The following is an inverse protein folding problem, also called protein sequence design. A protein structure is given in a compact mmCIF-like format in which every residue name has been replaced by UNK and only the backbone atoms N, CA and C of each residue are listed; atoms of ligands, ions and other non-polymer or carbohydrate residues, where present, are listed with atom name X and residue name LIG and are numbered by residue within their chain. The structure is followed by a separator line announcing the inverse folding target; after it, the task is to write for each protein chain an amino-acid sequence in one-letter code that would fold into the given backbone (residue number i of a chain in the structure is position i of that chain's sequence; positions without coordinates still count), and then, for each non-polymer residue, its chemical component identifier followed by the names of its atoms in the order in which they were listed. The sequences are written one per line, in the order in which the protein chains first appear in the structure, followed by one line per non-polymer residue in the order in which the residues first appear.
data_IF_721454609921
#
_entry.id   IF_721454609921
#
_cell.length_a   1.000
_cell.length_b   1.000
_cell.length_c   1.000
_cell.angle_alpha   90.00
_cell.angle_beta   90.00
_cell.angle_gamma   90.00
#
_symmetry.space_group_name_H-M   'P 1'
#
loop_
_entity.id
_entity.type
_entity.pdbx_description
1 polymer ?
#
# COMPACT_ATOMS: atom_id res chain seq x y z
N UNK A 1 3.94 -1.21 -60.27
CA UNK A 1 4.11 -0.75 -59.06
C UNK A 1 2.87 0.41 -58.38
N UNK A 2 2.05 0.50 -57.26
CA UNK A 2 1.24 1.43 -57.41
C UNK A 2 2.13 2.79 -57.08
N UNK A 3 1.66 3.85 -58.10
CA UNK A 3 2.17 5.12 -58.49
C UNK A 3 1.54 6.15 -57.09
N UNK A 4 1.40 5.65 -56.08
CA UNK A 4 1.56 6.79 -54.59
C UNK A 4 1.00 5.38 -53.53
N UNK A 5 2.58 5.55 -52.72
CA UNK A 5 2.62 5.01 -51.47
C UNK A 5 1.00 5.66 -50.56
N UNK A 6 0.35 4.73 -49.99
CA UNK A 6 -0.22 4.48 -49.01
C UNK A 6 0.39 4.40 -47.67
N UNK A 7 0.42 5.36 -46.46
CA UNK A 7 0.71 5.23 -45.45
C UNK A 7 -0.28 5.37 -44.49
N UNK A 8 -0.81 3.99 -43.78
CA UNK A 8 -1.94 3.84 -42.94
C UNK A 8 -1.37 3.50 -41.55
N UNK A 9 -2.18 3.66 -40.17
CA UNK A 9 -1.80 2.52 -39.56
C UNK A 9 -2.50 1.40 -38.79
N UNK A 10 -1.19 0.58 -38.91
CA UNK A 10 -1.76 -1.21 -38.83
C UNK A 10 -1.39 -1.59 -37.93
N UNK A 11 -0.96 -1.49 -36.69
CA UNK A 11 -0.26 -1.26 -35.32
C UNK A 11 -1.20 -2.17 -34.62
N UNK A 12 -0.98 -2.64 -33.56
CA UNK A 12 -1.83 -3.32 -32.33
C UNK A 12 -2.79 -2.22 -31.40
N UNK A 13 -3.72 -2.28 -31.07
CA UNK A 13 -4.24 -1.52 -30.47
C UNK A 13 -4.15 -0.46 -29.03
N UNK A 14 -3.42 -1.67 -28.35
CA UNK A 14 -2.56 -1.65 -27.00
C UNK A 14 -1.66 -0.56 -27.27
N UNK A 15 -0.77 -0.31 -28.53
CA UNK A 15 0.34 0.76 -28.47
C UNK A 15 0.33 2.26 -28.56
N UNK A 16 0.98 2.78 -27.90
CA UNK A 16 0.72 3.91 -27.39
C UNK A 16 1.62 5.01 -29.07
N UNK A 17 2.63 4.11 -29.17
CA UNK A 17 3.51 4.78 -30.80
C UNK A 17 3.53 3.94 -31.00
N UNK A 18 3.31 3.58 -32.07
CA UNK A 18 4.18 2.78 -33.81
C UNK A 18 4.62 3.68 -34.95
N UNK A 19 5.67 2.85 -34.96
CA UNK A 19 7.07 3.13 -36.17
C UNK A 19 6.26 2.48 -37.44
N UNK A 20 6.02 3.18 -38.91
CA UNK A 20 5.75 2.86 -39.65
C UNK A 20 7.07 1.79 -40.38
N UNK A 21 7.01 0.95 -41.11
CA UNK A 21 8.31 0.08 -40.78
C UNK A 21 9.16 -0.15 -42.19
N UNK A 22 8.27 0.60 -43.16
CA UNK A 22 9.07 1.31 -44.09
C UNK A 22 9.74 2.79 -43.82
N UNK A 23 10.82 2.98 -44.55
CA UNK A 23 11.70 4.35 -44.04
C UNK A 23 11.75 5.07 -45.51
N UNK A 24 11.67 4.32 -46.53
CA UNK A 24 11.76 5.17 -47.91
C UNK A 24 10.47 5.78 -48.58
N UNK A 25 10.10 6.90 -47.64
CA UNK A 25 8.61 7.47 -48.53
C UNK A 25 9.34 8.50 -49.90
N UNK A 26 8.09 8.31 -50.50
CA UNK A 26 8.19 9.55 -51.74
C UNK A 26 7.11 10.43 -51.16
N UNK A 27 7.84 11.51 -52.41
CA UNK A 27 6.90 12.73 -52.55
C UNK A 27 5.72 12.32 -53.35
N UNK A 28 4.31 12.91 -52.77
CA UNK A 28 3.12 11.99 -53.02
C UNK A 28 2.48 11.82 -52.53
N UNK A 29 3.57 10.76 -51.41
CA UNK A 29 2.94 9.73 -49.86
C UNK A 29 1.56 10.16 -49.90
N UNK A 30 0.41 9.33 -49.69
CA UNK A 30 -0.42 9.57 -48.85
C UNK A 30 -0.57 9.16 -47.11
N UNK A 31 -0.98 9.78 -46.18
CA UNK A 31 -0.58 9.37 -45.07
C UNK A 31 -2.03 9.37 -44.20
N UNK A 32 -2.60 9.00 -43.87
CA UNK A 32 -4.26 8.33 -43.40
C UNK A 32 -3.82 8.18 -41.78
N UNK A 33 -4.04 9.50 -41.49
CA UNK A 33 -4.18 9.36 -39.96
C UNK A 33 -6.01 9.03 -39.25
N UNK A 34 -5.97 8.50 -37.86
CA UNK A 34 -7.85 7.85 -37.73
C UNK A 34 -8.06 8.90 -36.61
N UNK A 35 -9.36 9.44 -36.18
CA UNK A 35 -9.59 10.05 -35.35
C UNK A 35 -8.57 10.68 -34.04
N UNK A 36 -9.02 9.46 -33.57
CA UNK A 36 -7.91 8.98 -32.04
C UNK A 36 -6.53 9.19 -32.40
N UNK A 37 -5.99 9.79 -33.29
CA UNK A 37 -4.22 9.57 -33.72
C UNK A 37 -3.86 10.96 -34.12
N UNK A 38 -2.62 10.95 -33.77
CA UNK A 38 -1.62 11.97 -34.63
C UNK A 38 -0.53 11.02 -35.62
N UNK A 39 -0.01 12.03 -36.46
CA UNK A 39 1.08 11.15 -37.02
C UNK A 39 2.27 12.24 -36.69
N UNK A 40 3.43 11.35 -36.41
CA UNK A 40 4.45 12.45 -36.73
C UNK A 40 5.84 11.94 -37.60
N UNK A 41 6.32 13.25 -38.71
CA UNK A 41 7.18 13.13 -39.54
C UNK A 41 8.60 13.23 -39.09
N UNK A 42 8.74 12.21 -38.74
CA UNK A 42 10.79 12.59 -39.03
C UNK A 42 11.77 12.53 -40.04
N UNK A 43 12.61 13.44 -40.04
CA UNK A 43 13.98 13.10 -41.04
C UNK A 43 14.99 13.77 -40.21
N UNK A 44 16.18 12.48 -40.34
CA UNK A 44 17.77 13.12 -40.06
C UNK A 44 17.70 12.96 -38.28
N UNK A 45 16.68 12.31 -37.93
CA UNK A 45 16.64 12.77 -36.47
C UNK A 45 15.76 13.68 -36.03
N UNK A 46 15.09 14.63 -36.57
CA UNK A 46 14.48 15.76 -36.31
C UNK A 46 12.98 15.20 -36.53
N UNK A 47 12.19 15.74 -35.25
CA UNK A 47 10.38 15.69 -35.45
C UNK A 47 10.51 17.44 -36.65
N UNK A 48 9.80 17.16 -37.50
CA UNK A 48 9.25 17.60 -38.72
C UNK A 48 8.01 18.79 -38.50
N UNK A 49 7.16 17.58 -38.34
CA UNK A 49 5.63 17.98 -38.50
C UNK A 49 4.77 17.31 -37.75
N UNK A 50 3.86 17.56 -37.58
CA UNK A 50 2.33 16.61 -36.36
C UNK A 50 1.14 16.75 -37.25
N UNK A 51 1.21 15.51 -38.04
CA UNK A 51 -0.31 15.73 -38.96
C UNK A 51 -1.59 15.31 -38.02
N UNK A 52 -2.72 15.62 -37.61
CA UNK A 52 -3.55 15.20 -36.83
C UNK A 52 -4.35 14.69 -38.01
N UNK A 53 -5.70 14.28 -37.38
CA UNK A 53 -6.09 13.09 -38.21
C UNK A 53 -7.18 13.71 -39.31
N UNK A 54 -7.09 12.63 -40.56
CA UNK A 54 -7.62 12.76 -41.64
C UNK A 54 -6.30 12.52 -42.79
N UNK A 55 -6.98 12.83 -43.63
CA UNK A 55 -5.68 12.13 -44.75
C UNK A 55 -4.66 13.03 -45.72
N UNK A 56 -3.34 13.46 -45.49
CA UNK A 56 -1.85 14.00 -45.57
C UNK A 56 -1.36 14.04 -46.65
N UNK A 57 -1.62 14.50 -47.78
CA UNK A 57 0.11 14.64 -48.73
C UNK A 57 1.07 15.20 -48.53
N UNK A 58 1.71 14.11 -48.64
CA UNK A 58 3.44 14.58 -48.23
C UNK A 58 4.14 15.35 -49.33
N UNK A 59 3.84 16.44 -49.36
CA UNK A 59 4.44 17.62 -49.99
C UNK A 59 5.29 18.37 -49.43
N UNK A 60 6.29 19.25 -50.09
CA UNK A 60 7.28 20.04 -49.89
C UNK A 60 6.67 21.52 -49.18
N UNK A 61 5.72 21.77 -50.05
CA UNK A 61 4.88 22.71 -49.55
C UNK A 61 3.65 22.86 -48.16
N UNK A 62 3.55 21.61 -47.56
CA UNK A 62 2.96 21.17 -46.49
C UNK A 62 3.36 21.20 -45.11
N UNK A 63 4.60 21.22 -45.36
CA UNK A 63 5.55 21.47 -43.95
C UNK A 63 6.68 22.46 -43.80
N UNK A 64 6.12 23.27 -43.05
CA UNK A 64 7.21 24.61 -43.26
C UNK A 64 8.42 24.51 -42.67
N UNK A 65 8.92 23.81 -41.92
CA UNK A 65 10.21 23.69 -41.28
C UNK A 65 10.69 22.79 -42.77
N UNK A 66 10.56 22.09 -43.54
CA UNK A 66 11.21 21.59 -44.41
C UNK A 66 11.54 22.62 -45.69
N UNK A 67 11.02 23.39 -45.78
CA UNK A 67 11.36 24.66 -46.69
C UNK A 67 12.15 25.07 -47.15
N UNK A 68 13.17 24.69 -45.77
CA UNK A 68 14.83 25.32 -45.94
C UNK A 68 15.79 24.01 -46.45
N UNK A 69 15.39 22.89 -46.27
CA UNK A 69 16.27 22.01 -46.71
C UNK A 69 16.29 21.36 -48.08
N UNK A 70 15.86 22.18 -48.95
CA UNK A 70 15.58 21.16 -50.47
C UNK A 70 16.07 21.77 -51.71
N UNK A 71 17.06 23.12 -51.30
CA UNK A 71 17.54 23.79 -52.06
C UNK A 71 18.55 22.78 -52.91
N UNK A 72 18.52 21.13 -53.21
CA UNK A 72 19.40 20.48 -54.09
C UNK A 72 19.23 20.10 -55.45
N UNK A 73 19.52 19.08 -56.27
CA UNK A 73 19.61 19.53 -57.79
C UNK A 73 18.79 18.17 -58.27
N UNK A 74 17.88 17.68 -57.47
CA UNK A 74 17.59 15.98 -57.58
C UNK A 74 15.99 15.67 -58.27
N UNK A 75 15.91 16.80 -59.49
CA UNK A 75 14.92 16.11 -60.41
C UNK A 75 13.13 15.80 -59.94
N UNK A 76 12.99 16.23 -59.18
CA UNK A 76 11.30 16.03 -58.92
C UNK A 76 11.13 15.15 -58.26
N UNK A 77 11.56 13.99 -58.26
CA UNK A 77 11.16 12.41 -57.24
C UNK A 77 12.58 11.75 -56.86
N UNK A 78 12.85 12.38 -55.33
CA UNK A 78 13.75 11.52 -54.52
C UNK A 78 13.14 10.84 -53.59
N UNK A 79 13.27 9.92 -53.49
CA UNK A 79 12.84 8.75 -52.28
C UNK A 79 13.53 9.15 -51.20
N UNK A 80 12.81 9.77 -50.10
CA UNK A 80 14.12 10.10 -48.66
C UNK A 80 13.89 9.44 -47.96
N UNK A 81 14.99 9.01 -46.98
CA UNK A 81 14.76 8.56 -45.92
C UNK A 81 14.09 8.91 -44.55
N UNK A 82 12.64 8.81 -44.23
CA UNK A 82 11.87 9.32 -43.38
C UNK A 82 10.83 8.49 -43.23
N UNK A 83 10.82 8.51 -41.26
CA UNK A 83 9.85 7.89 -40.16
C UNK A 83 8.42 8.34 -40.27
N UNK A 84 7.36 7.83 -40.08
CA UNK A 84 6.45 8.20 -39.69
C UNK A 84 6.09 7.23 -38.51
N UNK A 85 6.15 7.97 -37.70
CA UNK A 85 5.07 7.40 -36.33
C UNK A 85 4.15 8.04 -35.97
N UNK A 86 2.96 6.95 -35.74
CA UNK A 86 1.55 7.15 -35.27
C UNK A 86 1.89 7.24 -33.72
N UNK A 87 0.88 8.16 -33.37
CA UNK A 87 0.92 8.34 -32.14
C UNK A 87 -0.92 8.04 -31.70
N UNK A 88 -1.19 7.17 -30.33
CA UNK A 88 -2.61 6.93 -30.31
C UNK A 88 -2.93 8.28 -29.13
N UNK A 89 -3.60 9.20 -29.18
CA UNK A 89 -4.29 9.95 -28.52
C UNK A 89 -5.48 9.59 -27.65
N UNK A 90 -6.26 8.44 -27.73
CA UNK A 90 -6.98 7.70 -26.97
C UNK A 90 -6.57 7.66 -25.25
N UNK A 91 -7.47 7.97 -24.73
CA UNK A 91 -7.22 7.28 -23.12
C UNK A 91 -6.83 6.17 -22.32
N UNK A 92 -5.96 5.94 -22.37
CA UNK A 92 -5.42 4.35 -21.86
C UNK A 92 -6.03 4.61 -20.60
N UNK A 93 -7.31 3.97 -20.06
CA UNK A 93 -7.58 3.38 -18.54
C UNK A 93 -7.04 2.70 -17.88
N UNK A 94 -6.49 1.85 -18.11
CA UNK A 94 -6.23 0.50 -16.92
C UNK A 94 -4.76 0.05 -16.98
N UNK A 95 -3.80 1.04 -16.65
CA UNK A 95 -2.14 1.31 -16.36
C UNK A 95 -2.08 0.80 -14.68
N UNK A 96 -2.02 -0.62 -14.66
CA UNK A 96 -2.28 -1.22 -12.91
C UNK A 96 -0.17 -0.49 -12.23
N UNK A 97 -0.36 -0.19 -11.12
CA UNK A 97 0.54 0.07 -10.28
C UNK A 97 0.39 -0.92 -8.94
N UNK A 98 1.72 -0.68 -8.44
CA UNK A 98 1.49 -1.22 -6.82
C UNK A 98 3.03 -1.30 -6.47
N UNK A 99 3.08 -1.53 -5.18
CA UNK A 99 4.12 -1.48 -4.08
C UNK A 99 5.07 -3.08 -4.47
N UNK A 100 5.97 -3.39 -4.87
CA UNK A 100 7.25 -4.23 -4.88
C UNK A 100 7.51 -4.98 -3.38
N UNK A 101 7.99 -3.68 -3.02
CA UNK A 101 8.01 -3.90 -1.31
C UNK A 101 7.80 -2.92 -0.57
N UNK A 102 6.82 -3.83 0.31
CA UNK A 102 6.35 -2.97 1.73
C UNK A 102 6.79 -1.73 2.15
N UNK A 103 5.83 -0.92 2.71
CA UNK A 103 6.08 0.36 3.38
C UNK A 103 6.20 0.31 4.85
N UNK A 104 7.14 0.51 5.46
CA UNK A 104 6.80 0.25 7.30
C UNK A 104 6.53 1.29 7.35
N UNK A 105 5.37 1.25 8.28
CA UNK A 105 4.51 2.24 8.52
C UNK A 105 4.10 1.90 10.34
N UNK A 106 4.54 2.69 11.24
CA UNK A 106 3.78 2.60 12.50
C UNK A 106 2.58 3.38 12.43
N UNK A 107 1.64 2.15 12.64
CA UNK A 107 0.15 2.41 13.27
C UNK A 107 -0.14 3.32 14.30
N UNK A 108 -0.70 4.42 13.96
CA UNK A 108 -0.74 5.56 14.76
C UNK A 108 -1.92 4.82 16.13
N UNK A 109 -2.60 3.82 15.97
CA UNK A 109 -3.31 3.52 17.36
C UNK A 109 -2.96 2.57 17.51
N UNK A 110 -2.40 1.19 17.06
CA UNK A 110 -1.55 0.65 17.97
C UNK A 110 -0.44 0.38 17.99
N UNK A 111 0.65 1.40 17.71
CA UNK A 111 1.62 1.79 17.74
C UNK A 111 2.60 0.56 17.69
N UNK A 112 2.38 -0.16 16.43
CA UNK A 112 3.23 -1.61 15.94
C UNK A 112 3.64 -0.80 14.61
N UNK A 113 4.64 -1.63 14.08
CA UNK A 113 5.27 -1.30 12.71
C UNK A 113 4.43 -2.38 11.83
N UNK A 114 3.88 -1.99 10.72
CA UNK A 114 2.46 -2.68 9.62
C UNK A 114 3.41 -2.73 8.23
N UNK A 115 3.91 -3.80 8.19
CA UNK A 115 4.19 -3.73 6.12
C UNK A 115 3.25 -3.52 5.31
N UNK A 116 2.90 -2.19 5.04
CA UNK A 116 1.93 -1.88 3.96
C UNK A 116 2.31 -2.10 2.90
N UNK A 117 1.34 -2.03 1.92
CA UNK A 117 1.32 -2.51 0.62
C UNK A 117 0.26 -1.39 -0.11
N UNK A 118 0.56 -0.87 -1.04
CA UNK A 118 -0.66 -0.46 -1.94
C UNK A 118 -0.68 -0.38 -3.25
N UNK A 119 -2.01 -0.74 -4.23
CA UNK A 119 -2.27 -1.27 -5.34
C UNK A 119 -3.49 -0.15 -5.90
N UNK A 120 -3.25 0.00 -7.16
CA UNK A 120 -3.91 0.18 -7.97
C UNK A 120 -3.98 0.56 -9.31
N UNK A 121 -4.45 1.61 -9.80
CA UNK A 121 -4.40 1.79 -11.50
C UNK A 121 -4.62 3.22 -11.83
N UNK A 122 -3.99 3.62 -12.99
CA UNK A 122 -4.20 5.14 -13.34
C UNK A 122 -4.48 5.27 -14.87
N UNK A 123 -5.04 6.40 -15.13
CA UNK A 123 -4.92 6.74 -17.15
C UNK A 123 -4.00 7.76 -17.45
N UNK A 124 -3.58 7.49 -18.94
CA UNK A 124 -3.37 7.89 -19.30
C UNK A 124 -3.18 8.48 -20.57
N UNK A 125 -2.79 9.64 -21.07
CA UNK A 125 -3.27 10.00 -22.62
C UNK A 125 -1.66 10.59 -23.17
N UNK A 126 -1.61 10.68 -24.07
CA UNK A 126 -0.53 11.58 -24.60
C UNK A 126 -0.89 12.62 -25.17
N UNK A 127 -0.56 13.68 -24.70
CA UNK A 127 -0.95 15.09 -24.62
C UNK A 127 -0.29 15.89 -25.89
N UNK A 128 1.05 16.01 -25.65
CA UNK A 128 2.42 16.47 -26.44
C UNK A 128 3.20 15.19 -26.72
N UNK A 129 2.49 15.39 -28.35
CA UNK A 129 3.23 13.74 -29.25
C UNK A 129 4.75 14.02 -29.62
N UNK A 130 5.13 15.72 -29.64
CA UNK A 130 6.38 15.13 -30.39
C UNK A 130 7.33 15.33 -28.98
N UNK A 131 6.98 15.69 -27.45
CA UNK A 131 7.67 15.11 -26.87
C UNK A 131 7.57 14.10 -26.47
N UNK A 132 6.55 13.25 -26.07
CA UNK A 132 6.51 12.17 -26.06
C UNK A 132 7.61 11.11 -27.13
N UNK A 133 7.49 11.46 -28.10
CA UNK A 133 8.17 10.36 -29.26
C UNK A 133 9.54 10.73 -28.76
N UNK A 134 9.86 11.97 -28.99
CA UNK A 134 11.49 12.57 -28.86
C UNK A 134 11.90 11.90 -27.60
N UNK A 135 11.78 12.10 -26.62
CA UNK A 135 11.90 11.70 -24.98
C UNK A 135 11.72 10.47 -24.56
N UNK A 136 10.75 9.69 -24.91
CA UNK A 136 10.66 8.58 -24.59
C UNK A 136 10.52 7.43 -25.40
N UNK A 137 9.98 7.16 -26.59
CA UNK A 137 10.04 6.04 -27.92
C UNK A 137 11.03 6.29 -29.10
N UNK A 138 12.08 7.07 -29.02
CA UNK A 138 12.54 7.78 -29.92
C UNK A 138 13.18 6.30 -30.81
N UNK A 139 13.32 5.49 -30.33
CA UNK A 139 14.28 4.39 -31.09
C UNK A 139 13.37 3.01 -31.24
N UNK A 140 12.45 3.16 -30.49
CA UNK A 140 11.25 1.63 -30.51
C UNK A 140 10.44 1.70 -31.73
N UNK A 141 10.48 0.34 -32.48
CA UNK A 141 9.22 0.25 -33.40
C UNK A 141 7.96 0.61 -32.95
N UNK A 142 7.20 0.21 -31.93
CA UNK A 142 6.29 0.18 -30.90
C UNK A 142 6.71 0.04 -29.22
N UNK A 143 5.87 1.45 -28.50
CA UNK A 143 6.11 1.84 -27.47
C UNK A 143 4.92 1.78 -26.90
N UNK A 144 4.20 0.68 -25.73
CA UNK A 144 3.39 0.16 -24.79
C UNK A 144 3.04 0.88 -24.04
N UNK A 145 1.79 0.61 -23.14
CA UNK A 145 1.28 1.21 -22.01
C UNK A 145 2.05 0.47 -20.71
N UNK A 146 2.77 -0.50 -21.02
CA UNK A 146 3.37 -1.03 -19.89
C UNK A 146 4.69 -0.99 -19.91
N UNK A 147 5.30 -0.39 -21.12
CA UNK A 147 6.79 0.36 -21.15
C UNK A 147 6.62 1.60 -20.23
N UNK A 148 5.73 2.14 -20.58
CA UNK A 148 5.51 3.75 -20.10
C UNK A 148 5.26 3.54 -18.73
N UNK A 149 4.64 2.64 -17.91
CA UNK A 149 4.16 1.94 -16.52
C UNK A 149 5.39 2.05 -15.61
N UNK A 150 6.69 1.27 -16.87
CA UNK A 150 7.95 0.65 -16.29
C UNK A 150 8.72 2.07 -16.07
N UNK A 151 8.68 2.86 -17.22
CA UNK A 151 9.32 4.02 -17.29
C UNK A 151 9.20 4.79 -15.84
N UNK A 152 8.58 4.82 -15.79
CA UNK A 152 7.79 6.27 -14.60
C UNK A 152 7.67 5.51 -13.44
N UNK A 153 7.95 4.12 -13.28
CA UNK A 153 7.46 3.20 -12.05
C UNK A 153 8.68 3.62 -10.70
N UNK A 154 9.94 4.28 -10.69
CA UNK A 154 10.63 4.50 -9.69
C UNK A 154 9.51 6.34 -9.02
N UNK A 155 9.55 7.06 -10.37
CA UNK A 155 9.27 8.20 -9.55
C UNK A 155 7.95 7.96 -8.76
N UNK A 156 7.01 7.13 -9.36
CA UNK A 156 5.68 6.34 -9.32
C UNK A 156 5.75 5.96 -7.61
N UNK A 157 6.32 5.37 -7.66
CA UNK A 157 6.78 4.49 -6.72
C UNK A 157 7.18 5.32 -5.22
N UNK A 158 8.16 6.04 -5.45
CA UNK A 158 8.65 6.55 -4.78
C UNK A 158 7.24 7.57 -4.01
N UNK A 159 6.86 8.82 -5.02
CA UNK A 159 6.19 9.97 -4.76
C UNK A 159 4.57 9.13 -3.88
N UNK A 160 4.20 8.06 -4.56
CA UNK A 160 3.42 6.93 -3.67
C UNK A 160 3.49 6.80 -2.51
N UNK A 161 4.26 6.10 -2.10
CA UNK A 161 4.93 5.73 -0.90
C UNK A 161 5.43 6.92 -0.04
N UNK A 162 5.88 7.73 -0.15
CA UNK A 162 6.12 8.92 0.40
C UNK A 162 4.90 9.48 1.62
N UNK A 163 3.52 9.64 0.39
CA UNK A 163 2.70 10.14 0.86
C UNK A 163 1.70 9.24 1.64
N UNK A 164 1.82 8.27 1.23
CA UNK A 164 0.75 7.21 1.83
C UNK A 164 1.35 7.07 3.30
N UNK A 165 2.75 6.73 3.31
CA UNK A 165 3.12 6.74 4.94
C UNK A 165 3.29 8.33 6.06
N UNK A 166 3.69 9.47 4.97
CA UNK A 166 2.79 10.75 5.45
C UNK A 166 1.71 11.07 6.03
N UNK A 167 0.95 10.32 5.52
CA UNK A 167 -0.75 10.98 5.28
C UNK A 167 -0.91 10.27 6.94
N UNK A 168 -0.48 8.44 6.80
CA UNK A 168 -1.21 7.91 8.14
C UNK A 168 -0.50 8.63 9.50
N UNK A 169 0.87 9.21 8.93
CA UNK A 169 1.42 9.04 10.25
C UNK A 169 0.83 10.63 10.55
N UNK A 170 0.84 11.97 9.97
CA UNK A 170 -0.04 13.08 10.25
C UNK A 170 -0.86 12.90 10.39
N UNK A 171 -1.95 12.34 9.52
CA UNK A 171 -3.57 12.64 9.92
C UNK A 171 -3.55 11.12 10.78
N UNK A 172 -2.74 10.45 11.54
CA UNK A 172 -3.38 9.13 12.87
C UNK A 172 -4.09 8.80 12.31
N UNK A 173 -3.96 8.31 10.94
CA UNK A 173 -4.99 7.21 10.49
C UNK A 173 -4.80 5.64 10.86
N UNK A 174 -5.49 4.75 11.38
CA UNK A 174 -5.61 3.52 11.52
C UNK A 174 -5.80 2.53 9.81
N UNK A 175 -4.46 1.76 10.25
CA UNK A 175 -4.65 1.04 8.89
C UNK A 175 -6.11 0.93 8.57
N UNK A 176 -7.04 -0.07 9.52
CA UNK A 176 -7.99 -0.59 9.48
C UNK A 176 -9.08 0.31 8.46
N UNK A 177 -8.79 1.77 8.98
CA UNK A 177 -10.10 2.59 8.32
C UNK A 177 -9.01 3.69 7.35
N UNK A 178 -8.11 3.53 6.81
CA UNK A 178 -7.67 3.74 5.69
C UNK A 178 -8.21 3.85 4.22
N UNK A 179 -9.44 2.37 4.38
CA UNK A 179 -10.35 2.41 3.25
C UNK A 179 -10.94 4.04 2.87
N UNK A 180 -11.02 4.69 3.77
CA UNK A 180 -12.20 6.01 4.03
C UNK A 180 -11.38 7.12 3.26
N UNK A 181 -10.04 6.83 2.98
CA UNK A 181 -9.12 8.30 2.45
C UNK A 181 -8.90 7.75 1.09
N UNK A 182 -8.90 6.31 0.86
CA UNK A 182 -7.94 6.27 -0.61
C UNK A 182 -8.73 7.56 -1.40
N UNK A 183 -10.04 7.66 -2.09
CA UNK A 183 -9.90 8.71 -2.62
C UNK A 183 -9.03 10.26 -2.86
N UNK A 184 -8.98 10.85 -1.25
CA UNK A 184 -8.57 12.13 -1.08
C UNK A 184 -7.13 11.30 -1.51
N UNK A 185 -6.46 10.54 -1.06
CA UNK A 185 -4.94 10.30 -1.42
C UNK A 185 -4.58 10.38 -2.92
N UNK A 186 -5.62 9.24 -3.50
CA UNK A 186 -5.93 9.46 -5.13
C UNK A 186 -5.52 10.78 -5.79
N UNK A 187 -6.05 11.69 -5.07
CA UNK A 187 -6.13 12.82 -6.11
C UNK A 187 -5.08 13.69 -5.64
N UNK A 188 -4.25 13.51 -4.21
CA UNK A 188 -3.24 14.29 -3.78
C UNK A 188 -2.33 14.10 -4.85
N UNK A 189 -1.80 12.41 -4.69
CA UNK A 189 -0.73 11.64 -4.96
C UNK A 189 -1.05 12.21 -6.80
N UNK A 190 -2.35 11.77 -7.12
CA UNK A 190 -2.30 12.31 -8.68
C UNK A 190 -2.08 14.03 -9.05
N UNK A 191 -1.93 14.74 -8.41
CA UNK A 191 -1.14 16.50 -8.47
C UNK A 191 0.02 16.26 -7.99
N UNK A 192 0.88 15.33 -7.87
CA UNK A 192 2.03 15.43 -7.12
C UNK A 192 2.41 14.97 -8.18
N UNK A 193 2.01 14.25 -9.40
CA UNK A 193 3.00 13.19 -10.57
C UNK A 193 2.24 14.12 -11.55
N UNK A 194 1.19 15.10 -11.54
CA UNK A 194 0.98 15.26 -12.77
C UNK A 194 1.81 15.75 -13.59
N UNK A 195 2.98 16.71 -13.09
CA UNK A 195 3.95 17.39 -13.22
C UNK A 195 5.52 16.63 -13.87
N UNK A 196 5.55 15.58 -13.16
CA UNK A 196 6.40 14.90 -13.66
C UNK A 196 6.17 14.56 -14.93
N UNK A 197 4.79 13.45 -15.10
CA UNK A 197 4.20 13.07 -16.73
C UNK A 197 4.21 13.85 -17.62
N UNK A 198 3.40 15.54 -17.18
CA UNK A 198 3.56 16.40 -18.24
C UNK A 198 5.00 16.90 -19.29
N UNK A 199 6.49 16.67 -17.85
CA UNK A 199 7.75 16.77 -18.56
C UNK A 199 7.70 15.97 -19.91
N UNK A 200 7.43 15.20 -20.32
CA UNK A 200 7.60 13.98 -21.19
C UNK A 200 6.09 13.66 -22.08
N UNK A 201 5.40 15.06 -21.88
CA UNK A 201 4.29 14.67 -23.06
C UNK A 201 3.26 13.66 -22.65
N UNK A 202 3.20 13.20 -21.43
CA UNK A 202 1.76 12.31 -21.00
C UNK A 202 1.42 13.46 -19.88
N UNK A 203 -0.07 13.20 -19.99
CA UNK A 203 -1.15 13.52 -19.38
C UNK A 203 -1.93 12.38 -18.31
N UNK A 204 -1.70 12.97 -16.92
CA UNK A 204 -2.03 11.85 -16.38
C UNK A 204 -3.27 12.16 -15.69
N UNK A 205 -3.98 11.31 -16.51
CA UNK A 205 -6.34 11.89 -16.21
C UNK A 205 -6.58 11.53 -14.98
N UNK A 206 -6.13 10.58 -14.54
CA UNK A 206 -6.98 10.06 -12.94
C UNK A 206 -5.24 9.21 -12.43
N UNK A 207 -5.47 8.78 -11.19
CA UNK A 207 -4.75 7.82 -10.42
C UNK A 207 -5.86 7.60 -9.24
N UNK A 208 -5.59 6.50 -9.11
CA UNK A 208 -6.29 5.38 -8.06
C UNK A 208 -5.60 4.73 -7.20
N UNK A 209 -5.57 4.60 -5.62
CA UNK A 209 -5.39 3.77 -4.73
C UNK A 209 -6.48 2.92 -4.74
N UNK A 210 -6.25 1.80 -5.41
CA UNK A 210 -8.00 0.37 -5.32
C UNK A 210 -7.63 -0.38 -4.03
N UNK A 211 -6.09 -0.34 -2.83
CA UNK A 211 -6.42 -1.06 -1.96
C UNK A 211 -4.85 -0.60 -1.00
N UNK A 212 -5.34 -0.43 0.09
CA UNK A 212 -3.72 -0.24 0.93
C UNK A 212 -3.97 -1.53 2.04
N UNK A 213 -3.46 -2.37 1.72
CA UNK A 213 -3.31 -3.58 2.84
C UNK A 213 -2.04 -3.85 3.41
N UNK A 214 -2.14 -5.15 4.44
CA UNK A 214 -1.07 -5.42 4.81
C UNK A 214 -0.63 -7.26 4.26
N UNK A 215 -0.05 -7.41 4.06
CA UNK A 215 0.48 -9.12 4.10
C UNK A 215 -0.71 -9.92 5.44
N UNK A 216 -1.22 -10.74 5.02
CA UNK A 216 -1.58 -11.74 5.99
C UNK A 216 -0.93 -12.79 6.73
N UNK A 217 0.36 -13.26 6.11
CA UNK A 217 1.29 -13.90 6.45
C UNK A 217 2.14 -13.32 7.58
N UNK A 218 2.14 -11.62 7.89
CA UNK A 218 3.30 -11.13 8.37
C UNK A 218 2.83 -11.45 10.02
N UNK A 219 3.89 -11.78 10.52
CA UNK A 219 3.78 -12.21 11.85
C UNK A 219 2.85 -11.37 13.27
N UNK A 220 3.75 -9.88 12.18
CA UNK A 220 2.83 -8.49 13.33
C UNK A 220 1.83 -8.62 13.12
N UNK A 221 0.99 -8.72 12.10
CA UNK A 221 -0.50 -8.66 11.56
C UNK A 221 -0.85 -9.64 12.55
N UNK A 222 -0.66 -11.09 12.22
CA UNK A 222 -1.09 -12.06 12.78
C UNK A 222 -1.18 -11.95 14.44
N UNK A 223 -0.41 -11.32 14.89
CA UNK A 223 0.29 -11.29 16.52
C UNK A 223 -1.38 -10.02 16.49
N UNK A 224 -1.47 -8.92 15.73
CA UNK A 224 -2.01 -7.81 16.00
C UNK A 224 -3.71 -8.22 15.86
N UNK A 225 -4.12 -8.97 14.80
CA UNK A 225 -5.39 -9.61 14.62
C UNK A 225 -5.81 -10.37 15.89
N UNK A 226 -5.22 -10.83 16.60
CA UNK A 226 -5.54 -11.96 17.66
C UNK A 226 -6.01 -11.25 18.59
N UNK A 227 -4.36 -10.33 19.02
CA UNK A 227 -5.08 -9.41 20.08
C UNK A 227 -6.01 -8.54 19.90
N UNK A 228 -6.73 -8.07 19.03
CA UNK A 228 -8.28 -7.39 18.54
C UNK A 228 -9.29 -8.39 18.74
N UNK A 229 -8.82 -9.57 18.64
CA UNK A 229 -9.90 -10.56 18.50
C UNK A 229 -9.84 -11.10 20.18
N UNK A 230 -9.26 -11.31 20.87
CA UNK A 230 -9.10 -11.09 22.34
C UNK A 230 -9.37 -10.46 22.98
N UNK A 231 -9.61 -8.94 22.81
CA UNK A 231 -9.96 -7.53 23.20
C UNK A 231 -11.20 -7.43 23.09
N UNK A 232 -11.92 -8.09 21.86
CA UNK A 232 -13.10 -7.91 21.36
C UNK A 232 -14.19 -8.85 21.90
N UNK A 233 -13.33 -10.23 22.44
CA UNK A 233 -13.74 -11.50 23.26
C UNK A 233 -14.12 -11.02 24.89
N UNK A 234 -13.13 -10.06 25.17
CA UNK A 234 -13.32 -9.46 26.85
C UNK A 234 -14.17 -8.71 26.46
N UNK A 235 -14.78 -7.75 25.88
CA UNK A 235 -15.15 -6.75 25.91
C UNK A 235 -17.11 -7.04 25.72
N UNK A 236 -16.83 -8.11 24.94
CA UNK A 236 -18.36 -8.83 24.62
C UNK A 236 -18.62 -9.84 25.94
N UNK A 237 -17.78 -10.10 26.46
CA UNK A 237 -17.88 -11.27 27.68
C UNK A 237 -17.81 -10.22 28.98
N UNK A 238 -17.15 -9.41 28.97
CA UNK A 238 -17.12 -8.55 30.21
C UNK A 238 -16.58 -9.62 31.18
N UNK A 239 -17.94 -9.51 32.67
CA UNK A 239 -17.31 -10.16 33.66
C UNK A 239 -17.70 -11.74 33.59
N UNK A 240 -18.38 -12.12 32.55
CA UNK A 240 -18.66 -13.47 32.19
C UNK A 240 -17.30 -14.31 31.39
N UNK A 241 -16.21 -13.37 31.35
CA UNK A 241 -15.13 -13.68 30.47
C UNK A 241 -14.23 -14.40 31.71
N UNK A 242 -14.03 -13.94 32.95
CA UNK A 242 -13.60 -15.18 33.73
C UNK A 242 -14.02 -16.06 34.17
N UNK A 243 -15.51 -16.55 34.00
CA UNK A 243 -16.63 -17.40 33.94
C UNK A 243 -16.00 -18.25 32.98
N UNK A 244 -16.15 -17.71 32.04
CA UNK A 244 -15.32 -18.80 30.31
C UNK A 244 -14.38 -19.36 30.77
N UNK A 245 -13.61 -18.40 31.15
CA UNK A 245 -11.72 -19.26 30.95
C UNK A 245 -11.86 -19.89 31.87
N UNK A 246 -12.48 -19.89 32.91
CA UNK A 246 -12.27 -21.07 34.58
C UNK A 246 -13.05 -22.17 33.69
N UNK A 247 -14.07 -22.00 33.13
CA UNK A 247 -14.74 -23.45 32.10
C UNK A 247 -13.60 -24.04 31.11
N UNK A 248 -13.23 -22.95 30.15
CA UNK A 248 -12.29 -23.64 29.68
C UNK A 248 -11.05 -24.30 30.14
N UNK A 249 -10.34 -23.82 31.46
CA UNK A 249 -9.34 -24.16 31.92
C UNK A 249 -9.76 -25.66 32.36
N UNK A 250 -11.22 -26.10 32.59
CA UNK A 250 -11.24 -27.46 33.38
C UNK A 250 -11.65 -27.70 32.40
N UNK A 251 -12.36 -27.98 30.96
CA UNK A 251 -12.21 -28.49 30.01
C UNK A 251 -11.25 -28.94 29.23
N UNK A 252 -9.79 -28.16 29.45
CA UNK A 252 -8.74 -28.79 28.95
C UNK A 252 -8.24 -29.47 30.34
N UNK A 253 -8.28 -29.20 30.79
CA UNK A 253 -7.99 -30.29 32.34
C UNK A 253 -8.75 -31.92 32.37
N UNK A 254 -9.58 -31.64 31.90
CA UNK A 254 -10.79 -32.67 31.93
C UNK A 254 -10.23 -33.65 30.15
N UNK A 255 -10.18 -32.84 29.33
CA UNK A 255 -9.41 -33.15 28.18
C UNK A 255 -8.25 -33.63 28.27
N UNK A 256 -7.17 -33.48 29.04
CA UNK A 256 -5.74 -34.22 29.30
C UNK A 256 -5.80 -35.56 30.48
N UNK A 257 -6.72 -36.15 30.72
CA UNK A 257 -7.30 -37.22 31.82
C UNK A 257 -6.18 -38.41 32.02
N UNK A 258 -4.75 -38.41 30.94
CA UNK A 258 -3.66 -38.88 31.25
C UNK A 258 -2.54 -38.59 31.72
N UNK A 259 -2.33 -36.77 31.96
CA UNK A 259 -1.14 -36.17 32.50
C UNK A 259 -1.36 -36.31 34.28
N UNK A 260 -0.39 -36.60 35.08
CA UNK A 260 -0.36 -36.18 36.55
C UNK A 260 -0.98 -35.37 37.25
N UNK A 261 -1.46 -33.85 36.48
CA UNK A 261 -1.54 -32.88 36.94
C UNK A 261 -3.48 -32.79 36.94
N UNK A 262 -4.07 -33.87 36.05
CA UNK A 262 -5.81 -34.06 35.85
C UNK A 262 -6.05 -34.83 37.28
N UNK A 263 -5.46 -35.26 38.22
CA UNK A 263 -5.86 -36.07 39.11
C UNK A 263 -5.94 -35.27 40.73
N UNK A 264 -4.99 -34.52 40.65
CA UNK A 264 -4.65 -33.32 41.68
C UNK A 264 -6.42 -32.53 41.84
N UNK A 265 -6.83 -31.87 40.80
CA UNK A 265 -7.85 -30.63 40.80
C UNK A 265 -9.27 -31.35 40.81
N UNK A 266 -9.27 -32.43 40.01
CA UNK A 266 -10.67 -33.04 39.49
C UNK A 266 -10.93 -34.06 40.44
N UNK A 267 -10.27 -34.05 41.37
CA UNK A 267 -10.49 -35.10 43.16
C UNK A 267 -10.62 -34.38 43.70
N UNK A 268 -9.67 -32.73 44.01
CA UNK A 268 -9.76 -32.39 44.91
C UNK A 268 -11.01 -31.71 45.20
N UNK A 269 -12.17 -31.30 44.56
CA UNK A 269 -13.37 -30.26 44.48
C UNK A 269 -14.50 -31.12 44.58
N UNK A 270 -14.41 -32.54 43.52
CA UNK A 270 -15.49 -32.95 43.04
C UNK A 270 -15.93 -33.81 44.11
N UNK A 271 -15.40 -34.58 45.34
CA UNK A 271 -15.39 -35.44 46.13
C UNK A 271 -15.28 -35.19 47.45
N UNK A 272 -14.43 -33.86 48.33
CA UNK A 272 -14.05 -33.72 49.25
C UNK A 272 -15.02 -32.73 49.74
N UNK A 273 -15.49 -31.84 49.11
CA UNK A 273 -15.60 -30.49 49.56
C UNK A 273 -17.56 -30.05 50.57
N UNK A 274 -18.17 -31.44 50.26
CA UNK A 274 -19.29 -31.37 50.49
C UNK A 274 -19.81 -31.43 51.68
N UNK A 275 -19.47 -31.80 52.32
CA UNK A 275 -19.05 -32.22 54.26
C UNK A 275 -18.36 -31.62 55.01
N UNK A 276 -16.76 -31.73 54.44
CA UNK A 276 -15.84 -31.20 55.16
C UNK A 276 -15.80 -29.39 56.31
N UNK A 277 -16.62 -28.40 55.11
CA UNK A 277 -16.88 -26.83 55.12
C UNK A 277 -17.95 -26.45 55.81
N UNK A 278 -19.26 -27.58 56.13
CA UNK A 278 -20.24 -27.22 56.59
C UNK A 278 -19.86 -26.95 58.12
N UNK A 279 -19.04 -27.36 58.76
CA UNK A 279 -18.63 -27.40 60.43
C UNK A 279 -17.51 -26.91 60.86
N UNK A 280 -16.84 -26.14 60.40
CA UNK A 280 -15.81 -25.04 60.03
C UNK A 280 -16.64 -23.45 60.07
N UNK A 281 -17.25 -23.61 58.91
CA UNK A 281 -17.88 -21.86 59.06
C UNK A 281 -19.12 -21.56 60.35
N UNK A 282 -19.92 -22.68 60.63
CA UNK A 282 -20.91 -22.67 61.87
C UNK A 282 -19.65 -21.93 62.98
N UNK A 283 -18.47 -22.13 63.60
CA UNK A 283 -17.76 -21.80 64.35
C UNK A 283 -17.35 -20.56 64.46
N UNK A 284 -17.49 -20.01 62.81
CA UNK A 284 -16.56 -18.75 63.10
C UNK A 284 -18.02 -17.24 63.12
N UNK A 285 -19.07 -17.60 63.04
CA UNK A 285 -20.65 -16.94 62.78
C UNK A 285 -20.75 -16.48 64.57
N UNK A 286 -20.52 -17.01 65.67
CA UNK A 286 -20.66 -16.59 66.47
C UNK A 286 -20.02 -15.37 67.44
N UNK A 287 -18.63 -15.25 66.94
CA UNK A 287 -18.21 -14.55 67.56
C UNK A 287 -18.10 -13.08 66.81
N UNK A 288 -18.84 -12.36 65.97
CA UNK A 288 -19.10 -10.95 65.47
C UNK A 288 -20.47 -10.59 65.45
N UNK A 289 -21.01 -10.12 66.86
CA UNK A 289 -21.82 -9.74 66.97
C UNK A 289 -21.73 -8.70 68.28
N UNK A 290 -20.59 -8.55 68.71
CA UNK A 290 -19.94 -7.40 70.01
C UNK A 290 -18.71 -6.39 68.80
N UNK A 291 -19.07 -5.32 68.61
CA UNK A 291 -17.73 -4.63 68.18
C UNK A 291 -18.29 -3.40 66.63
N UNK A 292 -19.81 -2.87 66.87
CA UNK A 292 -20.16 -1.69 65.92
C UNK A 292 -19.89 -0.58 66.75
N UNK A 293 -19.11 0.25 66.80
CA UNK A 293 -18.88 1.58 66.77
C UNK A 293 -17.92 2.87 66.11
N UNK A 294 -18.76 2.96 65.22
CA UNK A 294 -18.20 4.56 64.23
C UNK A 294 -16.53 4.54 64.30
N UNK A 295 -16.40 4.48 62.68
CA UNK A 295 -15.39 5.97 62.73
C UNK A 295 -13.72 5.79 62.50
N UNK A 296 -13.60 5.71 61.13
CA UNK A 296 -12.05 6.13 61.05
C UNK A 296 -11.21 6.18 59.46
N UNK A 297 -11.02 7.54 58.87
CA UNK A 297 -10.27 7.70 57.46
C UNK A 297 -9.01 6.57 57.76
N UNK A 298 -8.41 6.77 56.40
CA UNK A 298 -7.30 5.52 55.99
C UNK A 298 -5.76 5.58 56.42
N UNK A 299 -5.40 4.67 56.92
CA UNK A 299 -4.23 4.14 57.49
C UNK A 299 -3.13 4.26 56.68
N UNK A 300 -2.16 5.11 57.32
CA UNK A 300 -1.07 5.48 56.54
C UNK A 300 -0.14 4.51 56.43
N UNK A 301 1.01 4.89 55.84
CA UNK A 301 2.02 3.81 55.27
C UNK A 301 3.49 4.38 56.50
N UNK A 302 3.52 3.09 56.76
CA UNK A 302 4.92 3.78 57.96
C UNK A 302 6.04 4.29 57.29
N UNK A 303 6.40 5.55 57.34
CA UNK A 303 8.14 5.78 57.63
C UNK A 303 9.06 5.09 57.71
N UNK A 304 9.73 4.65 56.42
CA UNK A 304 11.00 3.81 56.80
C UNK A 304 10.79 2.23 55.77
N UNK A 305 9.85 1.99 55.17
CA UNK A 305 9.08 0.56 54.00
C UNK A 305 10.47 0.76 53.28
N UNK A 306 11.41 -0.40 53.48
CA UNK A 306 12.51 -0.38 52.02
C UNK A 306 11.85 -1.60 50.94
N UNK A 307 11.60 -1.50 49.76
CA UNK A 307 11.06 -2.08 48.61
C UNK A 307 12.18 -2.62 47.83
N UNK A 308 12.22 -4.48 47.80
CA UNK A 308 13.16 -5.06 46.78
C UNK A 308 13.53 -4.11 45.88
N UNK A 309 14.63 -3.86 45.05
CA UNK A 309 14.58 -3.32 43.79
C UNK A 309 14.45 -4.35 42.64
N UNK A 310 14.35 -5.58 42.84
CA UNK A 310 14.04 -6.80 42.19
C UNK A 310 12.77 -7.27 41.88
N UNK A 311 12.22 -7.11 42.49
CA UNK A 311 10.85 -7.61 42.92
C UNK A 311 10.12 -6.66 43.06
N UNK A 312 9.70 -5.30 43.85
CA UNK A 312 9.49 -4.45 44.32
C UNK A 312 8.43 -4.62 45.58
N UNK A 313 8.87 -6.21 45.69
CA UNK A 313 8.16 -6.34 47.52
C UNK A 313 8.37 -5.72 48.53
N UNK A 314 7.74 -5.39 49.52
CA UNK A 314 8.55 -4.93 51.33
C UNK A 314 9.52 -5.59 51.74
N UNK A 315 10.30 -5.05 52.21
CA UNK A 315 11.33 -5.47 52.87
C UNK A 315 11.35 -5.50 54.47
N UNK A 316 11.97 -6.29 55.21
CA UNK A 316 11.90 -6.11 56.60
C UNK A 316 13.06 -5.23 56.33
N UNK A 317 12.99 -4.48 57.85
CA UNK A 317 14.27 -3.44 58.05
C UNK A 317 15.80 -4.43 58.74
N UNK A 318 16.74 -4.00 57.86
CA UNK A 318 17.63 -4.71 57.59
C UNK A 318 17.76 -6.20 57.32
N UNK A 319 16.90 -6.71 56.31
CA UNK A 319 17.30 -7.35 55.39
C UNK A 319 18.38 -7.69 54.50
N UNK A 320 19.23 -8.72 54.15
CA UNK A 320 20.35 -8.66 53.71
C UNK A 320 20.13 -9.62 52.16
N UNK A 321 19.06 -10.26 52.24
CA UNK A 321 18.17 -10.79 50.80
C UNK A 321 16.77 -10.64 51.00
N UNK A 322 16.27 -10.82 49.71
CA UNK A 322 15.20 -10.31 49.69
C UNK A 322 14.03 -11.86 50.00
N UNK A 323 13.56 -12.44 50.50
CA UNK A 323 12.19 -13.39 50.92
C UNK A 323 12.19 -14.06 50.03
N UNK A 324 11.13 -12.98 49.16
CA UNK A 324 10.37 -13.52 48.14
C UNK A 324 11.19 -14.04 46.74
N UNK A 325 12.58 -13.33 46.33
CA UNK A 325 13.19 -13.33 45.24
C UNK A 325 14.11 -14.12 45.38
N UNK A 326 15.32 -13.84 46.22
CA UNK A 326 16.74 -14.51 47.13
C UNK A 326 17.65 -13.59 46.85
N UNK A 327 17.58 -12.68 45.90
CA UNK A 327 18.03 -11.40 45.34
C UNK A 327 18.58 -10.04 47.10
N UNK A 328 19.96 -10.16 46.66
CA UNK A 328 20.96 -9.85 47.78
C UNK A 328 20.46 -8.17 47.82
N UNK A 329 19.76 -7.69 48.92
CA UNK A 329 19.35 -5.78 49.13
C UNK A 329 20.02 -5.63 50.43
N UNK A 330 21.05 -5.61 50.72
CA UNK A 330 22.12 -4.79 51.71
C UNK A 330 23.24 -5.53 52.10
#
# INVERSE_FOLDING_TARGET
MPIIDRVKYDGPGNVLVWRFPPDDLSWGTQVVVNQAQEAIFFKGGRALDVLGPGTHTLRTANIPLLRGLIAAPFGGETPFAAEVYYINKAVNLDVKWGTNNPIPVQDPKFGVFLPVRAFGQFAVQVADSRAFVTQISATAQEFTSEQLSNYFRGVLLTKAKDYIAETIVKKKINLLEISAYLEDMSGAIQEKLAGDFAQYGVKLVNFYLNSVDVPEDDDTVVRLKKALADKAELEILGDKYQQKRTLDVMEKAAANEGGAAGMGLGAGLGLGAGMGMGQAMAGAMGQMNQGLNAGGAPAATPAGAKFCSACGKGLAAAAKFCADCGSKVG
#
